data_IF_864804791852
#
_entry.id   IF_864804791852
#
_cell.length_a   1.000
_cell.length_b   1.000
_cell.length_c   1.000
_cell.angle_alpha   90.00
_cell.angle_beta   90.00
_cell.angle_gamma   90.00
#
_symmetry.space_group_name_H-M   'P 1'
#
loop_
_entity.id
_entity.type
_entity.pdbx_description
1 polymer ?
#
# COMPACT_ATOMS: atom_id res chain seq x y z
N UNK A 1 15.66 1.99 12.89
CA UNK A 1 15.14 2.44 11.45
C UNK A 1 16.06 1.99 10.34
N UNK A 2 15.97 1.51 9.43
CA UNK A 2 16.25 1.18 8.61
C UNK A 2 16.73 2.25 7.75
N UNK A 3 16.42 3.68 7.64
CA UNK A 3 15.97 4.83 6.56
C UNK A 3 17.69 4.81 5.93
N UNK A 4 18.75 4.94 6.26
CA UNK A 4 19.68 4.86 5.40
C UNK A 4 19.69 4.12 4.83
N UNK A 5 19.76 2.77 4.82
CA UNK A 5 19.96 1.13 4.22
C UNK A 5 18.51 1.24 2.77
N UNK A 6 17.83 1.69 3.21
CA UNK A 6 16.28 1.52 2.05
C UNK A 6 17.00 3.13 1.26
N UNK A 7 17.13 3.74 1.50
CA UNK A 7 17.66 5.19 0.56
C UNK A 7 18.83 4.74 -0.35
N UNK A 8 19.74 3.63 0.09
CA UNK A 8 20.77 2.90 -0.65
C UNK A 8 20.43 2.28 -1.56
N UNK A 9 19.46 1.07 -1.09
CA UNK A 9 19.10 -0.05 -1.78
C UNK A 9 18.34 0.29 -3.07
N UNK A 10 17.23 1.60 -2.97
CA UNK A 10 16.47 2.22 -3.51
C UNK A 10 16.85 3.43 -4.33
N UNK A 11 18.17 3.83 -4.39
CA UNK A 11 18.67 4.95 -5.39
C UNK A 11 18.04 6.36 -4.73
N UNK A 12 17.26 6.75 -3.75
CA UNK A 12 16.34 7.44 -3.39
C UNK A 12 17.32 9.04 -2.81
N UNK A 13 17.99 9.15 -4.08
CA UNK A 13 18.69 10.44 -4.09
C UNK A 13 18.01 12.15 -3.14
N UNK A 14 16.44 12.36 -3.56
CA UNK A 14 15.97 13.22 -2.70
C UNK A 14 15.07 13.29 -1.39
N UNK A 15 15.33 12.02 -0.62
CA UNK A 15 14.48 11.78 1.23
C UNK A 15 15.59 12.77 1.61
N UNK A 16 16.13 13.76 2.03
CA UNK A 16 16.69 14.83 2.49
C UNK A 16 15.80 15.91 2.07
N UNK A 17 15.19 16.34 0.84
CA UNK A 17 14.24 17.42 0.71
C UNK A 17 13.29 17.85 1.94
N UNK A 18 12.91 18.87 1.51
CA UNK A 18 12.22 19.44 2.53
C UNK A 18 11.05 19.62 2.11
N UNK A 19 9.81 19.65 2.28
CA UNK A 19 8.23 19.38 2.15
C UNK A 19 7.57 19.63 2.98
N UNK A 20 6.34 19.99 2.94
CA UNK A 20 5.21 20.22 3.58
C UNK A 20 4.26 18.96 2.96
N UNK A 21 3.47 17.98 4.13
CA UNK A 21 3.58 16.61 3.24
C UNK A 21 1.63 16.19 4.78
N UNK A 22 0.61 16.49 3.64
CA UNK A 22 -0.56 16.32 4.27
C UNK A 22 -1.08 14.74 3.87
N UNK A 23 -1.65 14.23 4.91
CA UNK A 23 -1.87 12.60 4.73
C UNK A 23 -3.20 12.92 5.34
N UNK A 24 -4.52 12.03 4.99
CA UNK A 24 -5.10 11.45 5.24
C UNK A 24 -5.11 9.61 4.61
N UNK A 25 -6.21 8.85 4.94
CA UNK A 25 -5.89 7.50 4.44
C UNK A 25 -7.57 6.64 4.00
N UNK A 26 -7.24 5.65 3.46
CA UNK A 26 -8.23 4.90 3.18
C UNK A 26 -9.32 4.41 4.59
N UNK A 27 -10.13 4.95 4.30
CA UNK A 27 -11.57 4.34 5.41
C UNK A 27 -10.96 2.94 5.68
N UNK A 28 -10.45 1.99 5.87
CA UNK A 28 -10.13 0.50 6.20
C UNK A 28 -10.06 -0.25 7.33
N UNK A 29 -10.34 -1.11 7.24
CA UNK A 29 -10.17 -2.07 8.49
C UNK A 29 -8.57 -1.96 9.18
N UNK A 30 -8.73 -1.77 10.79
CA UNK A 30 -8.03 -1.01 11.93
C UNK A 30 -7.11 -2.46 11.60
N UNK A 31 -7.28 -3.55 11.74
CA UNK A 31 -6.50 -4.74 11.91
C UNK A 31 -7.34 -6.07 11.51
N UNK A 32 -6.06 -6.75 10.59
CA UNK A 32 -6.63 -7.84 9.79
C UNK A 32 -6.17 -8.77 10.79
N UNK A 33 -7.20 -9.36 11.18
CA UNK A 33 -7.39 -11.03 12.00
C UNK A 33 -8.26 -12.08 11.45
N UNK A 34 -7.77 -13.55 12.05
CA UNK A 34 -8.41 -14.86 11.66
C UNK A 34 -9.30 -14.71 12.79
N UNK A 35 -10.30 -15.46 12.25
CA UNK A 35 -11.36 -15.39 13.27
C UNK A 35 -12.00 -17.43 12.54
N UNK A 36 -12.74 -17.72 13.31
CA UNK A 36 -13.67 -19.10 13.13
C UNK A 36 -14.15 -18.89 11.90
N UNK A 37 -14.75 -18.33 11.12
CA UNK A 37 -15.38 -18.12 9.52
C UNK A 37 -15.06 -17.41 8.62
N UNK A 38 -13.53 -17.55 8.65
CA UNK A 38 -12.80 -16.08 7.86
C UNK A 38 -12.05 -15.23 8.30
N UNK A 39 -11.55 -14.09 8.15
CA UNK A 39 -11.18 -13.25 8.27
C UNK A 39 -11.99 -11.95 9.16
N UNK A 40 -11.97 -11.04 9.39
CA UNK A 40 -12.16 -10.26 9.90
C UNK A 40 -13.41 -9.18 9.08
N UNK A 41 -12.33 -8.55 8.09
CA UNK A 41 -12.97 -8.24 6.42
C UNK A 41 -12.75 -9.22 5.96
N UNK A 42 -13.78 -9.62 5.13
CA UNK A 42 -13.91 -10.81 3.90
C UNK A 42 -13.12 -10.62 2.51
N UNK A 43 -13.23 -9.03 2.35
CA UNK A 43 -12.60 -8.44 1.15
C UNK A 43 -11.90 -7.58 1.74
N UNK A 44 -10.55 -7.84 2.13
CA UNK A 44 -9.86 -6.93 2.32
C UNK A 44 -9.33 -5.83 1.57
N UNK A 45 -10.01 -4.46 1.45
CA UNK A 45 -9.10 -3.61 0.27
C UNK A 45 -7.46 -3.15 0.70
N UNK A 46 -7.14 -2.83 -0.07
CA UNK A 46 -5.93 -1.92 -0.08
C UNK A 46 -6.01 -0.84 1.10
N UNK A 47 -5.24 -0.95 2.18
CA UNK A 47 -4.74 -0.10 2.50
C UNK A 47 -3.74 1.41 1.91
N UNK A 48 -4.55 2.73 1.63
CA UNK A 48 -3.48 3.70 1.64
C UNK A 48 -3.57 4.82 2.02
N UNK A 49 -2.24 5.05 2.68
CA UNK A 49 -2.18 6.44 3.21
C UNK A 49 -1.76 7.23 2.21
N UNK A 50 -2.06 8.44 1.96
CA UNK A 50 -1.68 8.90 0.66
C UNK A 50 -2.14 10.73 0.93
N UNK A 51 -1.69 11.75 0.38
CA UNK A 51 -2.30 12.58 0.13
C UNK A 51 -1.30 13.82 -0.79
N UNK A 52 -1.05 15.37 -0.57
CA UNK A 52 -0.90 16.21 -1.22
C UNK A 52 0.65 16.51 -0.69
N UNK A 53 1.50 17.03 -1.53
CA UNK A 53 2.56 17.51 -0.51
C UNK A 53 3.34 18.96 -1.83
N UNK A 54 3.74 20.07 -1.39
CA UNK A 54 4.86 20.72 -1.66
C UNK A 54 5.78 21.17 -1.37
N UNK A 55 6.99 21.44 -2.28
CA UNK A 55 8.30 21.98 -1.62
C UNK A 55 8.03 22.84 -0.04
N UNK A 56 9.24 22.86 0.72
CA UNK A 56 9.05 23.57 1.69
C UNK A 56 8.29 23.64 2.78
N UNK A 57 8.33 24.75 4.08
CA UNK A 57 7.44 24.63 4.84
C UNK A 57 5.87 25.02 4.75
N UNK A 58 4.98 24.70 5.57
CA UNK A 58 3.52 24.69 5.03
C UNK A 58 3.44 26.23 4.21
N UNK A 59 2.77 26.21 3.63
CA UNK A 59 2.09 27.20 3.10
C UNK A 59 0.17 27.50 2.72
N UNK A 60 -0.37 28.65 3.31
CA UNK A 60 -1.78 28.66 2.98
C UNK A 60 -1.95 27.81 1.12
N UNK A 61 -3.13 27.24 1.59
CA UNK A 61 -4.10 26.71 0.42
C UNK A 61 -5.30 26.79 0.28
N UNK A 62 -5.38 27.76 -0.47
CA UNK A 62 -7.15 28.50 -0.65
C UNK A 62 -7.87 27.28 -1.72
N UNK A 63 -9.22 27.17 -0.92
CA UNK A 63 -9.68 26.02 -2.12
C UNK A 63 -10.83 26.88 -2.33
N UNK A 64 -11.34 27.65 -2.44
CA UNK A 64 -12.45 28.83 -2.95
C UNK A 64 -12.91 28.55 -4.36
N UNK A 65 -11.72 28.64 -4.98
CA UNK A 65 -11.52 28.93 -6.40
C UNK A 65 -11.94 27.20 -6.89
N UNK A 66 -11.22 26.28 -6.26
CA UNK A 66 -11.66 24.42 -6.62
C UNK A 66 -13.02 24.14 -5.88
N UNK A 67 -13.60 24.44 -4.71
CA UNK A 67 -14.78 24.84 -4.75
C UNK A 67 -15.56 25.09 -5.84
N UNK A 68 -15.94 26.29 -6.48
CA UNK A 68 -16.58 26.89 -7.42
C UNK A 68 -16.15 25.65 -8.25
N UNK A 69 -15.15 25.36 -9.17
CA UNK A 69 -15.48 24.85 -10.01
C UNK A 69 -15.38 23.77 -9.99
N UNK A 70 -15.55 22.36 -8.68
CA UNK A 70 -16.13 21.93 -8.22
C UNK A 70 -17.61 21.67 -8.42
N UNK A 71 -18.08 23.01 -8.16
CA UNK A 71 -19.74 23.59 -7.66
C UNK A 71 -20.03 22.85 -6.70
N UNK A 72 -19.20 22.55 -5.71
CA UNK A 72 -19.33 22.26 -3.85
C UNK A 72 -20.33 22.97 -2.83
N UNK A 73 -21.16 22.86 -2.47
CA UNK A 73 -22.43 23.45 -2.01
C UNK A 73 -21.55 24.61 -0.66
N UNK A 74 -22.09 25.46 -0.64
CA UNK A 74 -21.37 26.63 0.52
C UNK A 74 -21.65 25.88 1.84
N UNK A 75 -22.59 25.22 1.88
CA UNK A 75 -22.90 24.43 3.10
C UNK A 75 -22.09 23.33 3.24
N UNK A 76 -21.46 22.58 2.72
CA UNK A 76 -20.36 21.49 2.72
C UNK A 76 -19.61 21.94 3.68
N UNK A 77 -18.96 21.26 4.92
CA UNK A 77 -17.57 22.29 5.59
C UNK A 77 -16.34 21.65 5.50
N UNK A 78 -16.42 20.43 4.12
CA UNK A 78 -15.15 20.09 4.03
C UNK A 78 -15.42 19.57 2.39
N UNK A 79 -14.03 19.32 1.36
CA UNK A 79 -14.29 19.07 0.61
C UNK A 79 -13.98 17.66 0.26
N UNK A 80 -14.92 16.20 0.27
CA UNK A 80 -14.33 15.11 0.58
C UNK A 80 -14.57 14.53 -0.95
N UNK A 81 -14.06 12.95 -1.12
CA UNK A 81 -14.02 12.21 -2.55
C UNK A 81 -14.89 12.20 -2.99
N UNK A 82 -16.72 11.62 -1.64
CA UNK A 82 -17.83 11.85 -2.54
C UNK A 82 -19.05 12.68 -3.00
N UNK A 83 -18.06 13.85 -2.67
CA UNK A 83 -18.81 15.57 -3.74
C UNK A 83 -18.10 15.47 -5.18
N UNK A 84 -16.84 14.55 -5.01
CA UNK A 84 -16.17 14.53 -6.76
C UNK A 84 -16.57 13.57 -7.55
N UNK A 85 -16.46 12.60 -6.64
CA UNK A 85 -17.05 10.48 -7.46
C UNK A 85 -17.56 10.24 -6.35
N UNK A 86 -18.22 9.44 -6.76
CA UNK A 86 -18.87 7.60 -6.17
C UNK A 86 -18.33 6.90 -6.99
N UNK A 87 -18.90 5.44 -5.96
CA UNK A 87 -18.60 3.87 -7.24
C UNK A 87 -17.59 3.68 -7.22
N UNK A 88 -17.15 2.45 -7.92
CA UNK A 88 -15.88 1.77 -8.16
C UNK A 88 -14.59 3.04 -8.79
N UNK A 89 -13.47 2.35 -9.29
CA UNK A 89 -12.46 3.03 -9.38
C UNK A 89 -12.78 3.48 -10.99
N UNK A 90 -13.47 2.82 -11.95
CA UNK A 90 -14.17 2.90 -13.26
C UNK A 90 -15.07 3.64 -13.08
N UNK A 91 -16.14 4.10 -12.70
CA UNK A 91 -17.11 5.21 -12.40
C UNK A 91 -16.64 6.50 -11.96
N UNK A 92 -15.20 6.31 -10.59
CA UNK A 92 -14.94 7.64 -10.59
C UNK A 92 -13.87 8.05 -11.78
N UNK A 93 -13.19 7.30 -12.32
CA UNK A 93 -13.00 7.99 -14.01
C UNK A 93 -13.92 8.56 -14.63
N UNK A 94 -14.82 8.04 -15.07
CA UNK A 94 -16.19 9.31 -15.17
C UNK A 94 -16.24 10.66 -15.00
N UNK A 95 -16.13 10.64 -14.02
CA UNK A 95 -16.46 12.44 -13.46
C UNK A 95 -15.81 13.52 -13.55
N UNK A 96 -16.29 14.27 -14.00
CA UNK A 96 -15.40 15.63 -14.79
C UNK A 96 -14.66 16.51 -14.10
N UNK A 97 -15.87 16.39 -12.62
CA UNK A 97 -15.36 16.83 -11.20
C UNK A 97 -14.24 16.26 -10.63
N UNK A 98 -13.67 14.77 -11.07
CA UNK A 98 -12.41 14.25 -10.47
C UNK A 98 -11.18 14.57 -11.83
N UNK A 99 -11.20 14.66 -12.84
CA UNK A 99 -10.73 15.37 -14.00
C UNK A 99 -10.33 17.09 -13.58
N UNK A 100 -11.22 17.72 -12.94
CA UNK A 100 -10.67 18.84 -12.71
C UNK A 100 -10.18 19.18 -11.15
N UNK A 101 -10.40 18.45 -10.35
CA UNK A 101 -9.63 17.91 -9.38
C UNK A 101 -8.42 17.93 -9.50
N UNK A 102 -7.76 16.91 -10.32
CA UNK A 102 -6.57 16.45 -10.55
C UNK A 102 -5.51 17.56 -11.20
N UNK A 103 -6.69 17.96 -12.46
CA UNK A 103 -5.98 19.43 -12.95
C UNK A 103 -5.54 20.27 -12.06
N UNK A 104 -6.45 20.76 -11.20
CA UNK A 104 -6.20 21.70 -10.47
C UNK A 104 -5.00 21.41 -9.28
N UNK A 105 -4.76 20.29 -8.63
CA UNK A 105 -3.59 19.73 -8.18
C UNK A 105 -1.93 20.20 -9.09
N UNK A 106 -2.27 19.89 -10.11
CA UNK A 106 -1.48 19.78 -10.88
C UNK A 106 -0.74 21.71 -11.20
N UNK A 107 -1.56 22.16 -11.58
CA UNK A 107 -1.78 23.99 -11.57
C UNK A 107 -1.30 24.42 -10.06
N UNK A 108 -1.74 23.94 -8.94
CA UNK A 108 -1.19 24.59 -7.85
C UNK A 108 0.05 24.29 -7.03
N UNK A 109 0.96 23.75 -7.95
CA UNK A 109 2.25 22.78 -8.05
C UNK A 109 1.87 21.88 -6.85
N UNK A 110 1.01 21.02 -6.71
CA UNK A 110 1.24 19.94 -5.71
C UNK A 110 1.20 18.70 -6.19
N UNK A 111 2.20 17.90 -5.27
CA UNK A 111 2.32 16.98 -6.32
C UNK A 111 1.34 15.20 -5.13
N UNK A 112 1.45 14.43 -5.12
CA UNK A 112 0.81 13.46 -4.52
C UNK A 112 1.63 12.47 -4.08
N UNK A 113 1.63 11.83 -2.90
CA UNK A 113 2.18 10.84 -2.09
C UNK A 113 1.36 9.83 -2.05
N UNK A 114 1.61 8.98 -1.96
CA UNK A 114 1.42 7.42 -1.29
C UNK A 114 1.79 6.53 -0.60
N UNK A 115 1.61 5.30 0.48
CA UNK A 115 2.01 4.14 0.54
C UNK A 115 1.04 3.37 0.59
N UNK A 116 0.67 2.01 -0.70
CA UNK A 116 -0.54 1.36 -0.07
C UNK A 116 0.03 -0.36 -0.22
N UNK A 117 -0.86 -0.92 0.17
CA UNK A 117 -0.47 -2.14 1.09
C UNK A 117 -1.86 -2.98 0.56
N UNK A 118 -1.78 -3.82 0.13
CA UNK A 118 -2.39 -5.23 0.04
C UNK A 118 -2.24 -5.52 1.32
N UNK A 119 -3.43 -6.24 2.13
CA UNK A 119 -2.97 -6.65 3.20
C UNK A 119 -2.93 -8.41 3.39
N UNK A 120 -3.49 -8.96 2.08
CA UNK A 120 -3.36 -10.20 1.81
C UNK A 120 -1.62 -10.55 1.47
N UNK A 121 -0.61 -9.46 0.73
CA UNK A 121 0.22 -9.80 0.50
C UNK A 121 1.36 -9.49 1.69
N UNK A 122 1.13 -8.72 2.43
CA UNK A 122 1.73 -8.01 3.48
C UNK A 122 1.51 -9.18 4.49
N UNK A 123 0.31 -9.75 5.03
CA UNK A 123 -0.15 -11.03 5.65
C UNK A 123 1.09 -12.59 5.14
N UNK A 124 1.68 -12.57 3.81
CA UNK A 124 2.33 -13.59 3.47
C UNK A 124 3.86 -13.14 3.04
N UNK A 125 4.48 -12.33 2.74
CA UNK A 125 5.41 -12.28 2.77
C UNK A 125 6.73 -12.60 3.79
N UNK A 126 6.38 -12.71 5.19
CA UNK A 126 6.81 -12.85 6.13
C UNK A 126 7.23 -14.70 5.84
N UNK A 127 6.58 -15.58 5.58
CA UNK A 127 6.51 -16.96 5.31
C UNK A 127 8.06 -16.99 4.50
N UNK A 128 8.23 -16.24 3.39
CA UNK A 128 9.64 -16.36 2.40
C UNK A 128 10.73 -15.87 3.52
N UNK A 129 10.46 -14.20 4.14
CA UNK A 129 11.40 -13.75 4.60
C UNK A 129 11.83 -14.62 5.62
N UNK A 130 11.39 -15.16 6.40
CA UNK A 130 11.14 -16.63 7.66
C UNK A 130 12.32 -17.73 7.55
N UNK A 131 11.89 -17.83 5.68
CA UNK A 131 12.63 -18.90 5.16
C UNK A 131 14.43 -18.28 5.15
N UNK A 132 14.46 -17.20 4.26
CA UNK A 132 15.49 -17.17 3.94
C UNK A 132 16.33 -16.32 5.01
N UNK A 133 16.09 -15.84 5.91
CA UNK A 133 16.37 -15.71 7.07
C UNK A 133 16.99 -16.41 7.61
N UNK A 134 16.61 -17.69 8.83
CA UNK A 134 16.94 -18.69 8.87
C UNK A 134 18.29 -19.57 8.45
N UNK A 135 17.40 -19.85 6.97
CA UNK A 135 18.78 -20.57 6.01
C UNK A 135 19.68 -20.15 5.66
N UNK A 136 20.28 -18.92 5.69
CA UNK A 136 21.68 -17.91 5.56
C UNK A 136 21.89 -17.89 4.46
N UNK A 137 21.00 -18.35 3.14
CA UNK A 137 21.16 -18.99 1.59
C UNK A 137 21.42 -17.43 1.00
N UNK A 138 22.41 -16.60 1.21
CA UNK A 138 23.07 -15.45 0.28
C UNK A 138 22.56 -15.86 -0.87
N UNK A 139 22.95 -16.82 -1.65
CA UNK A 139 22.54 -16.93 -3.24
C UNK A 139 21.07 -16.29 -3.35
N UNK A 140 20.18 -17.03 -2.43
CA UNK A 140 18.57 -16.61 -3.07
C UNK A 140 18.03 -15.22 -2.64
N UNK A 141 18.84 -14.02 -2.30
CA UNK A 141 18.51 -13.01 -1.95
C UNK A 141 18.18 -12.45 -2.75
N UNK A 142 18.98 -12.53 -4.08
CA UNK A 142 18.43 -11.97 -5.12
C UNK A 142 16.68 -12.38 -5.54
N UNK A 143 16.77 -13.65 -5.32
CA UNK A 143 15.37 -13.60 -5.51
C UNK A 143 14.00 -13.56 -4.40
N UNK A 144 14.76 -12.88 -3.72
CA UNK A 144 13.66 -12.72 -2.69
C UNK A 144 12.01 -11.99 -2.71
N UNK A 145 12.21 -11.33 -3.58
CA UNK A 145 10.55 -10.37 -4.08
C UNK A 145 10.02 -11.56 -4.86
N UNK A 146 11.08 -11.78 -5.77
CA UNK A 146 10.48 -12.91 -6.90
C UNK A 146 9.91 -13.92 -6.14
N UNK A 147 10.02 -14.61 -4.79
CA UNK A 147 9.85 -15.41 -4.40
C UNK A 147 8.25 -15.41 -3.21
N UNK A 148 8.55 -14.40 -2.96
CA UNK A 148 7.41 -13.82 -2.31
C UNK A 148 6.15 -13.67 -3.15
N UNK A 149 6.33 -13.03 -4.59
CA UNK A 149 5.35 -12.93 -5.69
C UNK A 149 4.92 -14.08 -6.19
N UNK A 150 5.51 -15.00 -6.09
CA UNK A 150 5.18 -16.62 -6.56
C UNK A 150 4.50 -17.19 -5.70
N UNK A 151 4.62 -16.77 -4.10
CA UNK A 151 4.06 -17.70 -2.80
C UNK A 151 2.75 -16.99 -3.07
N UNK A 152 2.84 -15.91 -3.25
CA UNK A 152 1.52 -14.74 -2.99
C UNK A 152 0.51 -15.37 -4.03
N UNK A 153 0.88 -15.45 -5.69
CA UNK A 153 0.01 -15.74 -6.74
C UNK A 153 -0.17 -17.81 -6.28
N UNK A 154 -0.18 -18.00 -5.78
CA UNK A 154 -0.19 -19.62 -5.31
C UNK A 154 -1.36 -19.64 -4.01
N UNK A 155 -0.84 -18.66 -3.25
CA UNK A 155 -1.68 -18.70 -2.04
C UNK A 155 -3.23 -17.94 -2.69
N UNK A 156 -3.09 -16.88 -3.28
CA UNK A 156 -4.24 -15.54 -3.67
C UNK A 156 -4.97 -16.35 -4.49
N UNK A 157 -4.53 -17.59 -5.28
CA UNK A 157 -5.52 -18.25 -6.19
C UNK A 157 -6.79 -18.80 -5.74
N UNK A 158 -6.87 -19.44 -4.51
CA UNK A 158 -7.98 -19.71 -3.97
C UNK A 158 -7.95 -19.46 -2.32
N UNK A 159 -8.37 -18.22 -2.16
CA UNK A 159 -8.84 -17.46 -1.27
C UNK A 159 -8.89 -18.12 -0.11
N UNK A 160 -10.20 -18.56 -0.24
CA UNK A 160 -10.43 -19.49 1.06
C UNK A 160 -10.14 -20.52 1.42
N UNK A 161 -9.44 -20.96 0.86
CA UNK A 161 -8.67 -22.05 1.06
C UNK A 161 -7.10 -21.90 2.16
N UNK A 162 -6.85 -20.72 1.19
CA UNK A 162 -5.63 -19.92 2.03
C UNK A 162 -5.98 -19.07 3.66
N UNK A 163 -7.36 -18.79 4.01
CA UNK A 163 -7.61 -18.36 4.78
C UNK A 163 -7.97 -19.92 5.71
N UNK A 164 -8.57 -20.56 5.35
CA UNK A 164 -8.90 -21.70 6.04
C UNK A 164 -7.35 -22.33 6.64
N UNK A 165 -6.43 -22.23 5.99
CA UNK A 165 -5.23 -22.37 6.50
C UNK A 165 -4.26 -22.13 7.49
N UNK A 166 -4.86 -20.57 6.81
CA UNK A 166 -3.96 -19.55 8.16
C UNK A 166 -4.87 -20.15 9.52
N UNK A 167 -6.52 -19.79 9.52
CA UNK A 167 -6.85 -20.65 10.73
C UNK A 167 -6.47 -21.78 11.74
N UNK A 168 -6.14 -22.51 10.20
CA UNK A 168 -5.67 -24.28 11.25
C UNK A 168 -4.03 -23.73 11.92
N UNK A 169 -3.40 -23.38 11.07
CA UNK A 169 -1.93 -23.35 11.92
C UNK A 169 -2.13 -21.62 12.88
N UNK A 170 -3.03 -21.16 13.18
CA UNK A 170 -3.43 -19.97 14.31
C UNK A 170 -2.33 -18.75 13.66
N UNK A 171 -2.12 -18.95 12.11
CA UNK A 171 -0.75 -18.06 11.67
C UNK A 171 -1.25 -16.55 12.21
N UNK A 172 -0.25 -15.79 12.30
CA UNK A 172 1.10 -15.78 11.54
C UNK A 172 2.17 -16.84 12.54
N UNK A 173 1.10 -17.11 13.93
CA UNK A 173 2.52 -17.83 14.72
C UNK A 173 1.87 -19.07 14.45
N UNK A 174 2.74 -20.13 13.52
CA UNK A 174 2.49 -21.26 13.58
C UNK A 174 3.20 -22.08 14.37
N UNK A 175 3.55 -21.64 15.14
CA UNK A 175 4.26 -22.65 16.29
C UNK A 175 5.00 -23.75 15.93
N UNK A 176 6.39 -24.20 17.08
CA UNK A 176 7.57 -24.97 16.74
C UNK A 176 6.91 -26.36 16.48
N UNK A 177 6.47 -26.84 17.03
CA UNK A 177 5.70 -27.89 16.91
C UNK A 177 4.77 -28.47 15.35
N UNK A 178 4.19 -27.29 15.03
CA UNK A 178 3.64 -27.28 13.43
C UNK A 178 4.06 -26.64 12.19
N UNK A 179 5.19 -26.35 12.37
CA UNK A 179 6.10 -25.54 11.39
C UNK A 179 6.51 -26.41 10.35
N UNK A 180 6.47 -27.74 10.44
CA UNK A 180 6.98 -28.45 9.24
C UNK A 180 5.62 -28.89 8.94
N UNK A 181 4.54 -28.98 9.62
CA UNK A 181 3.13 -29.16 8.99
C UNK A 181 2.56 -28.20 7.59
N UNK A 182 2.93 -27.37 8.42
CA UNK A 182 2.26 -25.72 7.48
C UNK A 182 3.40 -25.96 6.36
N UNK A 183 4.93 -25.87 6.42
CA UNK A 183 5.25 -25.85 5.16
C UNK A 183 5.19 -26.98 4.01
N UNK A 184 4.88 -28.12 4.65
CA UNK A 184 4.26 -29.29 3.89
C UNK A 184 3.16 -29.56 2.93
N UNK A 185 2.13 -28.39 3.60
CA UNK A 185 0.80 -27.93 3.30
C UNK A 185 1.13 -27.11 2.28
N UNK A 186 1.80 -25.95 2.23
CA UNK A 186 2.15 -25.04 1.58
C UNK A 186 3.25 -26.03 0.01
N UNK A 187 3.65 -26.82 0.18
CA UNK A 187 4.11 -27.55 -0.93
C UNK A 187 3.27 -28.55 -1.46
N UNK A 188 1.98 -28.80 -0.75
CA UNK A 188 1.25 -29.63 -1.62
C UNK A 188 0.12 -28.16 -2.53
N UNK A 189 0.05 -27.13 -1.55
CA UNK A 189 -0.80 -26.09 -2.61
C UNK A 189 -0.27 -25.43 -3.48
N UNK A 190 1.37 -25.13 -3.34
CA UNK A 190 2.16 -25.45 -4.85
C UNK A 190 2.29 -26.53 -5.94
N UNK A 191 1.83 -27.97 -5.12
CA UNK A 191 2.16 -28.89 -6.03
C UNK A 191 0.33 -29.21 -6.77
N UNK A 192 -0.26 -28.64 -6.27
CA UNK A 192 -1.95 -28.65 -7.45
C UNK A 192 -2.04 -27.39 -7.77
N UNK A 193 -1.54 -26.48 -7.73
CA UNK A 193 -1.54 -25.25 -8.40
C UNK A 193 -0.32 -24.79 -8.93
N UNK A 194 0.36 -25.96 -9.68
CA UNK A 194 1.67 -25.87 -10.51
C UNK A 194 1.83 -25.64 -11.77
N UNK A 195 0.17 -24.67 -12.42
CA UNK A 195 0.14 -24.39 -13.78
C UNK A 195 0.07 -22.91 -13.43
N UNK A 196 0.43 -22.25 -11.94
CA UNK A 196 0.01 -20.93 -12.55
C UNK A 196 1.52 -20.13 -12.42
N UNK A 197 2.54 -20.71 -12.24
CA UNK A 197 4.06 -20.15 -12.29
C UNK A 197 4.34 -21.27 -13.62
N UNK A 198 5.51 -19.98 -14.58
CA UNK A 198 6.41 -20.77 -14.99
C UNK A 198 6.87 -21.71 -14.33
N UNK A 199 7.94 -22.99 -15.32
CA UNK A 199 8.32 -24.25 -14.50
C UNK A 199 9.70 -23.63 -13.89
N UNK A 200 10.33 -23.29 -14.11
CA UNK A 200 11.68 -22.80 -13.43
C UNK A 200 11.48 -21.95 -12.15
N UNK A 201 10.36 -20.80 -12.15
CA UNK A 201 9.71 -20.14 -10.70
C UNK A 201 9.36 -21.04 -9.88
N UNK A 202 8.16 -21.84 -10.40
CA UNK A 202 7.74 -23.38 -9.74
C UNK A 202 8.80 -23.71 -9.13
N UNK A 203 9.99 -24.65 -9.15
CA UNK A 203 10.80 -25.10 -8.96
C UNK A 203 11.75 -24.40 -7.78
N UNK A 204 11.90 -23.01 -8.08
CA UNK A 204 12.49 -22.45 -6.96
C UNK A 204 11.88 -22.32 -5.72
N UNK A 205 10.59 -22.16 -6.15
CA UNK A 205 9.82 -21.65 -4.64
C UNK A 205 9.84 -22.96 -4.08
N UNK A 206 9.09 -24.23 -4.97
CA UNK A 206 9.33 -25.71 -4.40
C UNK A 206 10.54 -25.85 -3.61
N UNK A 207 12.05 -25.50 -4.27
CA UNK A 207 13.06 -25.95 -3.64
C UNK A 207 13.04 -24.85 -2.36
N UNK A 208 12.88 -23.85 -2.09
CA UNK A 208 12.40 -22.58 -0.91
C UNK A 208 12.08 -23.48 0.16
N UNK A 209 10.81 -23.95 -0.06
CA UNK A 209 10.17 -24.88 0.89
C UNK A 209 10.59 -26.19 1.20
N UNK A 210 11.00 -26.67 0.19
CA UNK A 210 11.76 -28.15 0.65
C UNK A 210 12.73 -27.96 1.89
N UNK A 211 13.82 -26.65 1.68
CA UNK A 211 14.47 -26.14 2.86
C UNK A 211 13.93 -25.98 4.18
N UNK A 212 13.02 -24.99 3.92
CA UNK A 212 11.97 -25.02 5.34
C UNK A 212 11.94 -26.47 5.97
N UNK A 213 11.27 -27.15 5.22
CA UNK A 213 10.74 -28.41 5.97
C UNK A 213 12.14 -28.94 6.67
N UNK A 214 13.16 -28.81 6.82
CA UNK A 214 14.31 -29.00 7.70
C UNK A 214 14.72 -27.97 8.25
N UNK A 215 14.28 -26.67 8.30
CA UNK A 215 14.58 -25.55 9.38
C UNK A 215 14.29 -25.62 11.00
N UNK A 216 14.90 -25.20 11.83
CA UNK A 216 14.80 -25.24 13.39
C UNK A 216 13.99 -24.58 13.84
N UNK A 217 13.84 -23.21 13.10
CA UNK A 217 13.07 -22.05 13.22
C UNK A 217 12.77 -21.70 12.01
N UNK A 218 11.74 -21.15 12.72
CA UNK A 218 10.45 -20.21 11.37
C UNK A 218 10.52 -18.42 12.00
N UNK A 219 11.14 -17.29 12.22
CA UNK A 219 11.33 -16.56 13.11
C UNK A 219 10.52 -15.35 13.20
N UNK A 220 10.44 -15.31 11.74
CA UNK A 220 8.67 -14.35 11.80
C UNK A 220 7.14 -15.07 11.62
N UNK A 221 7.38 -16.63 12.14
CA UNK A 221 6.08 -17.21 12.06
C UNK A 221 6.04 -17.68 13.53
N UNK A 222 7.07 -17.72 14.25
CA UNK A 222 7.05 -18.26 15.76
C UNK A 222 7.48 -17.11 17.11
N UNK A 223 6.28 -17.32 17.83
CA UNK A 223 6.02 -16.08 19.34
C UNK A 223 6.13 -14.80 18.70
N UNK A 224 4.77 -15.37 17.53
CA UNK A 224 4.32 -14.22 17.38
C UNK A 224 2.80 -14.12 17.76
N UNK A 225 1.88 -12.89 17.49
CA UNK A 225 0.36 -12.68 18.09
C UNK A 225 -0.39 -13.52 17.44
N UNK A 226 -1.13 -15.14 18.09
CA UNK A 226 -1.66 -16.42 16.94
C UNK A 226 -3.18 -15.21 16.68
N UNK A 227 -3.73 -15.58 15.10
CA UNK A 227 -4.75 -15.23 14.52
C UNK A 227 -4.58 -13.76 13.84
N UNK A 228 -3.30 -13.35 14.13
CA UNK A 228 -3.12 -11.61 13.76
C UNK A 228 -2.28 -11.30 12.76
N UNK A 229 -2.84 -11.21 11.55
CA UNK A 229 -1.62 -10.82 10.31
C UNK A 229 -1.73 -9.13 10.39
N UNK A 230 -2.59 -8.30 11.07
CA UNK A 230 -1.54 -7.06 11.04
C UNK A 230 -2.37 -6.29 11.90
N UNK A 231 -1.44 -5.84 12.98
CA UNK A 231 -1.69 -5.11 14.49
C UNK A 231 -2.81 -3.86 14.12
N UNK A 232 -1.71 -3.22 13.35
CA UNK A 232 -2.34 -1.95 12.96
C UNK A 232 -1.62 -1.06 12.00
N UNK A 233 -1.49 0.13 11.62
CA UNK A 233 -1.14 0.82 10.27
C UNK A 233 -0.28 1.65 11.17
N UNK A 234 -0.26 2.21 12.13
CA UNK A 234 0.77 3.22 12.68
C UNK A 234 2.37 3.10 12.18
N UNK A 235 2.76 1.63 12.16
CA UNK A 235 4.03 1.61 11.47
C UNK A 235 4.22 2.32 10.12
N UNK A 236 3.20 1.78 9.03
CA UNK A 236 3.22 2.76 8.38
C UNK A 236 3.62 4.04 8.31
N UNK A 237 2.72 4.59 9.08
CA UNK A 237 2.94 6.41 9.19
C UNK A 237 4.26 6.84 9.56
N UNK A 238 4.87 6.09 10.31
CA UNK A 238 6.19 6.07 11.13
C UNK A 238 7.31 5.98 9.94
N UNK A 239 6.92 4.98 9.35
CA UNK A 239 7.88 4.82 8.39
C UNK A 239 8.21 6.06 7.05
N UNK A 240 6.88 7.02 6.94
CA UNK A 240 6.89 8.22 6.14
C UNK A 240 7.76 9.24 6.70
N UNK A 241 7.52 9.60 8.10
CA UNK A 241 7.35 10.59 8.73
C UNK A 241 9.15 10.79 9.10
N UNK A 242 9.62 9.27 8.93
CA UNK A 242 10.91 9.02 8.93
C UNK A 242 11.72 8.82 7.71
N UNK A 243 11.28 8.33 6.43
CA UNK A 243 12.10 8.52 5.17
C UNK A 243 12.24 9.88 4.83
N UNK A 244 10.86 10.84 4.79
CA UNK A 244 11.26 12.11 5.27
C UNK A 244 11.73 13.03 5.94
N UNK A 245 12.38 12.60 6.88
CA UNK A 245 12.75 13.51 8.09
C UNK A 245 12.48 15.41 8.08
N UNK A 246 13.23 15.64 6.87
CA UNK A 246 13.60 16.95 7.04
C UNK A 246 12.49 17.74 6.46
N UNK A 247 11.28 16.84 6.38
CA UNK A 247 9.58 17.14 6.01
C UNK A 247 8.89 17.86 7.32
N UNK A 248 8.05 18.45 6.91
CA UNK A 248 6.56 18.67 7.74
C UNK A 248 5.43 18.37 7.56
N UNK A 249 5.45 16.93 8.60
CA UNK A 249 4.11 16.11 8.40
C UNK A 249 3.04 16.74 9.07
N UNK A 250 1.59 16.87 8.52
CA UNK A 250 0.69 17.56 8.60
C UNK A 250 -0.50 15.95 8.35
N UNK A 251 -0.97 15.29 9.62
CA UNK A 251 -1.88 14.34 9.94
C UNK A 251 -3.50 14.62 10.12
N UNK A 252 -4.09 13.83 9.32
CA UNK A 252 -6.19 13.61 9.58
C UNK A 252 -5.33 13.26 11.12
N UNK A 253 -6.29 13.48 11.94
CA UNK A 253 -6.72 13.41 13.25
C UNK A 253 -7.38 11.52 13.20
N UNK A 254 -6.53 10.57 13.13
CA UNK A 254 -6.61 9.40 13.63
C UNK A 254 -6.58 9.06 14.85
N UNK A 255 -7.87 7.92 15.37
CA UNK A 255 -7.17 7.70 16.78
C UNK A 255 -6.38 6.52 17.19
N UNK A 256 -5.98 5.64 16.41
CA UNK A 256 -5.09 3.96 16.49
C UNK A 256 -3.80 4.83 16.13
N UNK A 257 -3.80 5.82 15.63
CA UNK A 257 -2.28 6.67 15.28
C UNK A 257 -1.75 7.08 16.01
N UNK A 258 -2.50 8.34 16.11
CA UNK A 258 -1.96 8.90 17.59
C UNK A 258 -1.39 8.95 18.76
N UNK A 259 -2.48 7.99 19.11
CA UNK A 259 -1.75 6.79 20.86
C UNK A 259 -0.14 6.59 20.56
N UNK A 260 -0.35 5.79 19.00
CA UNK A 260 0.77 4.35 18.64
C UNK A 260 1.79 5.58 18.28
N UNK A 261 2.10 6.89 17.79
CA UNK A 261 3.18 7.43 17.60
C UNK A 261 3.48 7.91 18.94
N UNK A 262 2.75 8.57 19.74
CA UNK A 262 2.93 9.56 20.77
C UNK A 262 3.67 8.56 21.76
N UNK A 263 3.06 6.87 21.91
CA UNK A 263 3.48 5.77 22.55
C UNK A 263 5.32 5.99 22.64
N UNK A 264 6.09 6.43 21.47
CA UNK A 264 7.13 5.50 20.84
C UNK A 264 8.72 6.83 21.30
N UNK A 265 8.35 7.93 21.77
CA UNK A 265 9.12 8.31 22.53
C UNK A 265 10.20 8.92 21.31
N UNK A 266 9.38 8.92 20.06
CA UNK A 266 10.60 9.90 18.58
C UNK A 266 11.72 10.40 19.01
N UNK A 267 12.61 10.27 18.42
CA UNK A 267 13.62 11.22 18.38
C UNK A 267 14.58 11.02 17.10
N UNK A 268 14.95 12.77 16.27
CA UNK A 268 16.37 12.57 15.71
C UNK A 268 17.30 13.11 16.07
N UNK A 269 18.03 11.93 16.45
CA UNK A 269 19.57 12.02 17.06
C UNK A 269 19.26 12.11 18.81
N UNK A 270 19.59 13.05 19.77
CA UNK A 270 19.17 13.68 20.86
C UNK A 270 18.05 14.29 21.21
N UNK A 271 17.47 14.63 20.03
CA UNK A 271 16.07 15.74 19.80
C UNK A 271 15.04 15.07 19.60
N UNK A 272 13.79 15.28 20.78
CA UNK A 272 12.50 14.81 20.36
C UNK A 272 11.91 14.91 19.04
N UNK A 273 11.54 14.46 18.02
CA UNK A 273 10.83 14.30 16.72
C UNK A 273 9.77 15.33 16.63
N UNK A 274 10.23 16.64 15.82
CA UNK A 274 8.65 17.68 16.69
C UNK A 274 8.36 17.67 14.77
N UNK A 275 8.77 16.89 13.86
CA UNK A 275 8.52 17.34 12.10
C UNK A 275 6.84 16.69 12.15
N UNK A 276 6.32 16.26 13.14
CA UNK A 276 4.80 16.09 12.62
C UNK A 276 3.51 16.89 13.24
N UNK A 277 2.70 16.57 13.34
CA UNK A 277 1.56 16.85 13.79
C UNK A 277 0.11 16.10 13.21
N UNK A 278 -1.15 16.09 14.26
CA UNK A 278 -2.11 15.93 13.69
C UNK A 278 -3.12 17.10 13.70
N UNK A 279 -4.35 16.98 12.89
CA UNK A 279 -4.82 18.46 12.55
C UNK A 279 -6.02 18.06 12.37
N UNK A 280 -6.98 18.68 12.16
CA UNK A 280 -8.33 18.37 12.07
C UNK A 280 -8.58 18.87 10.46
N UNK A 281 -9.10 17.91 9.66
CA UNK A 281 -9.31 18.50 8.20
C UNK A 281 -10.31 20.21 7.67
N UNK A 282 -10.86 20.39 9.26
CA UNK A 282 -11.34 21.65 9.05
C UNK A 282 -10.71 22.30 9.01
N UNK A 283 -10.08 22.87 9.42
CA UNK A 283 -8.79 23.96 9.82
C UNK A 283 -7.69 23.72 8.30
N UNK A 284 -7.43 22.94 8.19
CA UNK A 284 -6.40 21.81 6.93
C UNK A 284 -7.11 21.70 5.82
N UNK A 285 -6.86 22.56 4.64
CA UNK A 285 -7.03 22.62 3.52
C UNK A 285 -6.26 21.21 2.83
N UNK A 286 -4.74 20.92 3.06
CA UNK A 286 -4.31 19.81 2.69
C UNK A 286 -5.03 18.22 2.91
N UNK A 287 -5.49 18.56 4.18
CA UNK A 287 -6.11 17.32 4.65
C UNK A 287 -7.50 16.72 3.66
N UNK A 288 -7.89 18.05 3.27
CA UNK A 288 -9.45 17.73 2.74
C UNK A 288 -9.13 17.36 1.21
N UNK A 289 -7.87 17.91 0.75
CA UNK A 289 -6.92 17.32 -0.63
C UNK A 289 -6.82 15.74 -0.47
N UNK A 290 -6.18 15.61 0.45
CA UNK A 290 -5.85 14.06 0.51
C UNK A 290 -6.92 13.06 1.26
N UNK A 291 -7.90 13.45 1.48
CA UNK A 291 -8.91 12.84 1.50
C UNK A 291 -9.53 12.22 -0.42
N UNK A 292 -9.36 12.93 -0.80
CA UNK A 292 -9.73 12.54 -1.99
C UNK A 292 -8.38 11.80 -3.07
N UNK A 293 -7.77 12.23 -2.91
CA UNK A 293 -6.30 11.66 -3.12
C UNK A 293 -6.16 10.55 -2.32
N UNK A 294 -6.20 9.78 -1.18
CA UNK A 294 -6.06 8.93 -0.43
C UNK A 294 -7.27 7.52 -0.75
N UNK A 295 -8.41 8.46 -0.81
CA UNK A 295 -9.97 7.44 -1.83
C UNK A 295 -9.79 7.24 -3.26
N UNK A 296 -9.27 7.67 -3.93
CA UNK A 296 -9.03 7.38 -5.03
C UNK A 296 -8.25 6.50 -5.43
N UNK A 297 -6.84 6.54 -5.05
CA UNK A 297 -5.85 5.90 -4.62
C UNK A 297 -6.24 4.45 -4.47
N UNK A 298 -6.69 4.51 -3.14
CA UNK A 298 -7.41 3.11 -2.97
C UNK A 298 -8.64 2.36 -3.41
N UNK A 299 -9.35 3.41 -3.82
CA UNK A 299 -10.04 2.46 -5.16
C UNK A 299 -9.33 2.34 -6.52
N UNK A 300 -8.24 2.85 -6.66
CA UNK A 300 -7.37 2.49 -7.78
C UNK A 300 -6.65 1.38 -7.43
N UNK A 301 -5.92 1.09 -6.34
CA UNK A 301 -5.23 0.24 -6.36
C UNK A 301 -5.92 -1.28 -5.80
N UNK A 302 -6.98 -1.39 -5.01
CA UNK A 302 -8.22 -2.08 -4.70
C UNK A 302 -8.30 -3.23 -5.95
N UNK A 303 -8.98 -1.86 -7.35
CA UNK A 303 -9.26 -2.28 -7.85
C UNK A 303 -8.56 -3.14 -9.14
N UNK A 304 -6.94 -2.71 -8.93
CA UNK A 304 -6.01 -3.93 -9.55
C UNK A 304 -5.27 -4.74 -9.30
N UNK A 305 -5.41 -5.23 -8.07
CA UNK A 305 -5.25 -6.07 -6.75
C UNK A 305 -6.16 -7.23 -7.54
N UNK A 306 -7.43 -6.58 -7.57
CA UNK A 306 -8.54 -7.66 -7.76
C UNK A 306 -9.08 -8.11 -8.81
N UNK A 307 -8.52 -7.43 -9.59
CA UNK A 307 -9.09 -7.45 -11.06
C UNK A 307 -7.97 -8.36 -11.71
N UNK A 308 -8.38 -9.75 -12.80
CA UNK A 308 -7.86 -10.08 -13.40
C UNK A 308 -6.78 -9.20 -14.59
N UNK A 309 -5.72 -10.13 -15.24
CA UNK A 309 -4.85 -9.49 -16.00
C UNK A 309 -5.27 -9.14 -17.56
N UNK A 310 -6.44 -10.24 -17.62
CA UNK A 310 -7.08 -10.03 -18.69
C UNK A 310 -8.13 -9.05 -19.03
N UNK A 311 -8.88 -9.12 -17.82
CA UNK A 311 -9.53 -7.88 -17.67
C UNK A 311 -9.13 -6.76 -17.71
N UNK A 312 -8.00 -6.63 -17.04
CA UNK A 312 -7.36 -4.97 -16.36
C UNK A 312 -7.16 -4.64 -18.17
N UNK A 313 -6.67 -5.50 -19.33
CA UNK A 313 -6.59 -5.12 -20.49
C UNK A 313 -7.48 -4.94 -21.03
N UNK A 314 -8.90 -5.08 -21.22
CA UNK A 314 -10.36 -5.23 -21.39
C UNK A 314 -11.11 -3.75 -21.59
N UNK A 315 -10.75 -3.66 -19.75
CA UNK A 315 -11.54 -2.46 -19.03
C UNK A 315 -10.60 -1.37 -19.77
N UNK A 316 -8.97 -1.57 -19.56
CA UNK A 316 -8.13 -0.03 -20.44
C UNK A 316 -8.45 0.34 -21.76
N UNK A 317 -9.05 -1.09 -22.86
CA UNK A 317 -9.08 -1.08 -24.09
C UNK A 317 -10.87 -0.15 -24.09
N UNK A 318 -11.31 -0.51 -22.75
CA UNK A 318 -13.05 0.15 -23.13
C UNK A 318 -13.25 1.45 -22.69
N UNK A 319 -11.99 2.26 -21.60
CA UNK A 319 -12.07 3.49 -21.27
C UNK A 319 -12.85 4.44 -22.39
N UNK A 320 -13.93 4.88 -22.16
CA UNK A 320 -14.71 5.89 -22.34
C UNK A 320 -13.75 7.58 -22.72
N UNK A 321 -13.88 8.45 -23.53
CA UNK A 321 -12.83 9.01 -23.33
C UNK A 321 -12.80 10.13 -22.22
N UNK A 322 -13.71 10.33 -21.44
CA UNK A 322 -14.05 11.20 -20.38
C UNK A 322 -12.81 10.50 -19.20
N UNK A 323 -13.01 9.12 -19.06
CA UNK A 323 -12.48 8.12 -18.35
C UNK A 323 -10.96 8.17 -18.59
N UNK A 324 -10.49 7.85 -19.78
CA UNK A 324 -8.97 8.56 -20.29
C UNK A 324 -8.61 10.08 -20.08
N UNK A 325 -9.15 10.62 -20.23
CA UNK A 325 -8.66 11.97 -20.23
C UNK A 325 -8.69 12.29 -18.40
N UNK A 326 -9.63 11.67 -17.43
CA UNK A 326 -9.31 11.46 -16.22
C UNK A 326 -8.44 11.00 -15.62
N UNK A 327 -8.06 9.25 -16.14
CA UNK A 327 -6.63 8.77 -16.03
C UNK A 327 -5.46 9.31 -16.58
N UNK A 328 -5.41 10.08 -17.63
CA UNK A 328 -4.23 10.28 -17.86
C UNK A 328 -3.82 12.01 -17.12
N UNK A 329 -5.25 12.49 -16.75
CA UNK A 329 -4.65 13.13 -15.54
C UNK A 329 -3.77 12.81 -14.11
N UNK A 330 -4.37 11.81 -13.62
CA UNK A 330 -4.19 10.72 -12.48
C UNK A 330 -2.35 10.69 -12.63
N UNK A 331 -2.00 9.31 -14.03
CA UNK A 331 -0.99 8.98 -14.27
C UNK A 331 0.24 10.26 -14.43
N UNK A 332 -0.13 11.43 -15.45
CA UNK A 332 0.63 12.68 -15.16
C UNK A 332 1.13 12.97 -13.84
N UNK A 333 0.25 13.28 -12.91
CA UNK A 333 0.38 13.89 -11.61
C UNK A 333 1.16 13.24 -10.88
N UNK A 334 1.15 11.40 -10.82
CA UNK A 334 1.60 10.79 -9.99
C UNK A 334 3.28 10.43 -10.52
N UNK A 335 3.27 10.75 -11.86
CA UNK A 335 4.56 10.53 -12.76
C UNK A 335 5.49 11.85 -12.42
N UNK A 336 4.83 13.23 -12.53
CA UNK A 336 5.40 14.46 -11.98
C UNK A 336 5.96 14.45 -10.54
N UNK A 337 5.24 13.62 -10.05
CA UNK A 337 5.63 13.46 -8.56
C UNK A 337 6.53 12.07 -8.15
N UNK A 338 7.02 11.32 -8.84
CA UNK A 338 7.49 10.88 -8.65
C UNK A 338 8.95 10.95 -8.91
N UNK A 339 8.92 12.00 -10.72
CA UNK A 339 10.13 12.43 -11.10
C UNK A 339 10.70 13.52 -10.02
N UNK A 340 9.30 14.39 -9.36
CA UNK A 340 10.14 15.57 -8.04
C UNK A 340 11.14 14.65 -7.00
N UNK A 341 10.25 13.40 -6.56
CA UNK A 341 10.95 12.93 -5.48
C UNK A 341 10.56 10.84 -5.12
N UNK A 342 11.31 10.30 -5.46
CA UNK A 342 10.76 8.64 -5.94
C UNK A 342 10.46 8.34 -4.13
N UNK A 343 10.13 8.54 -3.56
CA UNK A 343 9.98 8.85 -1.96
C UNK A 343 8.16 8.64 -2.03
N UNK A 344 8.04 9.67 -2.48
CA UNK A 344 6.47 9.88 -2.78
C UNK A 344 5.48 8.58 -3.57
N UNK A 345 6.24 7.45 -4.43
CA UNK A 345 5.84 6.76 -4.25
C UNK A 345 6.20 5.69 -3.37
N UNK A 346 5.08 5.03 -2.56
CA UNK A 346 5.60 3.19 -1.43
C UNK A 346 4.45 2.55 -2.38
N UNK A 347 5.50 1.26 -2.62
CA UNK A 347 4.56 0.20 -2.82
C UNK A 347 5.13 -1.48 -1.71
N UNK A 348 3.86 -1.66 -1.26
CA UNK A 348 3.98 -3.00 -0.57
C UNK A 348 2.86 -3.76 -1.16
N UNK A 349 3.21 -4.03 -2.68
CA UNK A 349 2.36 -4.67 -3.62
C UNK A 349 2.94 -5.72 -4.45
N UNK A 350 2.29 -7.23 -4.54
CA UNK A 350 2.99 -8.00 -5.06
C UNK A 350 3.76 -7.44 -6.31
N UNK A 351 4.44 -8.03 -7.12
CA UNK A 351 5.06 -7.38 -8.65
C UNK A 351 4.32 -7.69 -9.60
N UNK A 352 3.27 -8.76 -9.42
CA UNK A 352 2.16 -8.73 -10.30
C UNK A 352 1.09 -7.39 -10.12
N UNK A 353 0.70 -6.81 -9.46
CA UNK A 353 0.02 -5.64 -9.01
C UNK A 353 0.32 -4.67 -9.06
N UNK A 354 1.91 -4.19 -9.07
CA UNK A 354 2.63 -3.39 -9.69
C UNK A 354 2.61 -3.30 -11.11
N UNK A 355 2.68 -4.19 -11.69
CA UNK A 355 2.64 -4.42 -13.08
C UNK A 355 1.35 -4.05 -13.86
N UNK A 356 0.31 -4.94 -13.04
CA UNK A 356 -0.93 -4.40 -13.38
C UNK A 356 -1.86 -2.72 -12.90
N UNK A 357 -0.69 -1.99 -11.93
CA UNK A 357 -0.82 -0.40 -11.97
C UNK A 357 -0.38 -0.16 -12.72
N UNK A 358 0.91 -0.21 -13.09
CA UNK A 358 1.66 0.05 -14.23
C UNK A 358 1.20 0.41 -15.86
N UNK A 359 0.84 -1.01 -15.91
CA UNK A 359 0.11 -0.85 -17.25
C UNK A 359 -1.54 -0.34 -17.09
N UNK A 360 -2.27 -0.15 -15.70
CA UNK A 360 -3.46 0.51 -16.35
C UNK A 360 -2.60 2.28 -16.89
N UNK A 361 -2.03 2.83 -15.60
CA UNK A 361 -1.76 3.76 -15.84
C UNK A 361 -0.70 4.21 -16.85
N UNK A 362 -0.45 3.02 -17.99
CA UNK A 362 0.38 3.46 -19.09
C UNK A 362 -0.30 5.01 -20.01
N UNK A 363 0.50 5.49 -20.51
CA UNK A 363 -0.08 6.56 -21.36
C UNK A 363 -0.09 6.20 -23.03
N UNK A 364 1.01 5.08 -23.12
CA UNK A 364 1.10 4.48 -24.33
C UNK A 364 0.41 3.50 -24.57
N UNK A 365 -1.05 3.05 -23.90
CA UNK A 365 -1.59 2.32 -24.18
C UNK A 365 -1.45 1.00 -24.98
N UNK A 366 -0.16 0.36 -24.99
CA UNK A 366 0.41 -0.61 -25.93
C UNK A 366 1.04 -1.73 -25.25
#
# INVERSE_FOLDING_TARGET
MLRDPTIALHGLVKADDAYAVYYDETNNIRRLHVRADGLNERDPKCFVIAGVAHRGPPRPISLEALRSELRIQASAKEIKLKHIATGSFLEALTSPKMEAFLAWLSAQDLYTHFTVLDPLYWSIVDIIDSILAEAGENALLPWNQALKNDLYTVLRHDYETTVDMFRRYTYPDVGRARRREFVNELLDLLTHRANLLPPLRRNMLKGVLQIATRLDALPFLEDETPNVLIEGFGPFYLERIAMLKNSTHILDDEYGVEPYLSGLGLTNGAKPLANYRFASSHDEPGIQLSDVVAGLLGKFFTYVCVTAGEELVQDRQNLSAQQTRTLERLAALMEQSVEENAVFAHYILSERDRHGAAFFLDRTGS
#
